data_IF_697025511410
#
_entry.id   IF_697025511410
#
_cell.length_a   1.000
_cell.length_b   1.000
_cell.length_c   1.000
_cell.angle_alpha   90.00
_cell.angle_beta   90.00
_cell.angle_gamma   90.00
#
_symmetry.space_group_name_H-M   'P 1'
#
loop_
_entity.id
_entity.type
_entity.pdbx_description
1 polymer ?
#
# COMPACT_ATOMS: atom_id res chain seq x y z
N UNK A 1 -10.52 9.89 25.79
CA UNK A 1 -11.02 8.61 25.31
C UNK A 1 -11.19 8.43 23.82
N UNK A 2 -11.41 8.93 23.05
CA UNK A 2 -12.36 8.21 21.53
C UNK A 2 -10.95 7.89 20.68
N UNK A 3 -9.71 8.42 20.85
CA UNK A 3 -8.78 8.12 19.41
C UNK A 3 -8.37 6.55 19.61
N UNK A 4 -8.32 5.63 20.91
CA UNK A 4 -7.66 5.02 21.06
C UNK A 4 -8.92 3.39 20.58
N UNK A 5 -10.43 3.63 20.66
CA UNK A 5 -11.18 2.89 20.00
C UNK A 5 -11.08 2.86 18.78
N UNK A 6 -10.76 3.56 17.41
CA UNK A 6 -10.65 3.97 16.37
C UNK A 6 -9.58 2.97 15.99
N UNK A 7 -8.48 3.34 16.55
CA UNK A 7 -7.68 2.09 16.14
C UNK A 7 -7.86 1.10 16.44
N UNK A 8 -8.09 0.72 17.42
CA UNK A 8 -8.84 -0.90 18.12
C UNK A 8 -9.29 -1.60 16.54
N UNK A 9 -10.59 -0.63 16.29
CA UNK A 9 -11.03 -1.47 15.31
C UNK A 9 -10.51 -1.38 14.01
N UNK A 10 -9.80 -0.75 13.81
CA UNK A 10 -8.73 -0.88 12.27
C UNK A 10 -8.45 -1.68 12.22
N UNK A 11 -7.48 -1.83 13.66
CA UNK A 11 -6.64 -3.48 13.55
C UNK A 11 -7.75 -4.64 13.50
N UNK A 12 -8.97 -4.36 14.16
CA UNK A 12 -9.12 -5.99 13.98
C UNK A 12 -10.18 -6.19 12.70
N UNK A 13 -10.03 -4.64 11.85
CA UNK A 13 -10.54 -5.11 10.01
C UNK A 13 -9.46 -5.40 9.62
N UNK A 14 -8.51 -5.55 10.19
CA UNK A 14 -7.00 -5.85 9.25
C UNK A 14 -6.62 -7.50 9.43
N UNK A 15 -7.25 -7.85 10.43
CA UNK A 15 -7.12 -9.35 10.69
C UNK A 15 -7.86 -10.14 10.05
N UNK A 16 -9.09 -9.89 9.31
CA UNK A 16 -10.51 -10.59 8.88
C UNK A 16 -10.19 -10.53 7.31
N UNK A 17 -9.01 -9.67 6.70
CA UNK A 17 -8.59 -9.76 5.41
C UNK A 17 -7.53 -10.45 5.22
N UNK A 18 -6.67 -11.19 5.63
CA UNK A 18 -5.94 -11.92 5.26
C UNK A 18 -6.08 -13.30 4.30
N UNK A 19 -7.99 -13.51 4.56
CA UNK A 19 -8.02 -14.70 4.13
C UNK A 19 -8.22 -14.27 2.54
N UNK A 20 -8.01 -12.79 2.24
CA UNK A 20 -8.26 -12.72 0.96
C UNK A 20 -6.53 -12.51 -0.18
N UNK A 21 -5.53 -12.99 0.77
CA UNK A 21 -4.34 -13.22 0.07
C UNK A 21 -4.09 -14.71 -0.31
N UNK A 22 -5.25 -15.40 -0.52
CA UNK A 22 -4.44 -17.11 -0.17
C UNK A 22 -3.99 -17.03 -1.64
N UNK A 23 -4.59 -16.45 -2.72
CA UNK A 23 -4.39 -16.79 -3.69
C UNK A 23 -3.27 -16.13 -5.02
N UNK A 24 -3.00 -14.61 -3.90
CA UNK A 24 -1.97 -13.88 -4.14
C UNK A 24 -0.80 -13.72 -3.73
N UNK A 25 -0.11 -14.74 -4.47
CA UNK A 25 1.21 -15.04 -3.99
C UNK A 25 2.32 -13.58 -3.63
N UNK A 26 2.87 -13.52 -2.90
CA UNK A 26 2.97 -11.93 -1.92
C UNK A 26 4.22 -11.81 -3.02
N UNK A 27 4.88 -12.71 -3.23
CA UNK A 27 6.47 -12.33 -4.07
C UNK A 27 5.82 -12.28 -5.26
N UNK A 28 5.02 -11.95 -6.39
CA UNK A 28 4.65 -10.98 -6.83
C UNK A 28 5.18 -9.67 -7.80
N UNK A 29 5.27 -8.99 -6.12
CA UNK A 29 6.04 -7.42 -6.08
C UNK A 29 7.17 -7.50 -6.56
N UNK A 30 8.05 -8.79 -6.11
CA UNK A 30 9.38 -9.08 -5.86
C UNK A 30 10.12 -9.03 -7.49
N UNK A 31 8.67 -9.28 -8.68
CA UNK A 31 9.14 -9.71 -10.17
C UNK A 31 9.13 -8.06 -10.36
N UNK A 32 10.33 -8.06 -11.19
CA UNK A 32 10.26 -6.31 -11.96
C UNK A 32 9.34 -6.31 -13.23
N UNK A 33 9.04 -7.59 -13.68
CA UNK A 33 7.72 -7.76 -14.79
C UNK A 33 6.70 -6.98 -14.28
N UNK A 34 6.13 -7.07 -12.98
CA UNK A 34 5.39 -6.78 -12.16
C UNK A 34 4.64 -5.63 -11.66
N UNK A 35 6.36 -5.43 -10.85
CA UNK A 35 6.26 -4.26 -10.21
C UNK A 35 7.99 -3.78 -10.49
N UNK A 36 8.07 -2.56 -10.46
CA UNK A 36 9.21 -1.46 -10.42
C UNK A 36 8.48 -0.43 -9.40
N UNK A 37 9.51 -0.28 -8.48
CA UNK A 37 9.18 1.16 -7.76
C UNK A 37 9.09 2.45 -8.05
N UNK A 38 7.99 3.21 -8.08
CA UNK A 38 8.10 4.03 -8.92
C UNK A 38 9.21 5.20 -8.41
N UNK A 39 9.80 6.36 -9.75
CA UNK A 39 10.82 6.98 -9.34
C UNK A 39 10.00 8.75 -8.75
N UNK A 40 8.79 8.78 -8.80
CA UNK A 40 8.12 9.99 -8.48
C UNK A 40 6.96 9.58 -7.92
N UNK A 41 6.21 10.56 -7.29
CA UNK A 41 5.14 10.28 -6.57
C UNK A 41 3.96 10.36 -7.48
N UNK A 42 3.35 11.05 -8.78
CA UNK A 42 3.07 10.35 -9.65
C UNK A 42 2.54 9.17 -10.07
N UNK A 43 3.77 8.25 -10.33
CA UNK A 43 3.79 7.22 -10.25
C UNK A 43 3.06 6.23 -9.90
N UNK A 44 3.84 6.60 -8.30
CA UNK A 44 3.05 5.72 -6.71
C UNK A 44 1.97 5.89 -6.52
N UNK A 45 1.46 7.07 -6.73
CA UNK A 45 0.18 7.25 -6.62
C UNK A 45 -0.94 7.22 -7.61
N UNK A 46 -0.29 6.87 -8.76
CA UNK A 46 -1.34 5.42 -9.64
C UNK A 46 -1.06 3.96 -9.20
N UNK A 47 -0.02 3.44 -9.08
CA UNK A 47 -0.31 2.49 -8.33
C UNK A 47 -0.61 2.71 -6.80
N UNK A 48 -0.86 3.17 -5.76
CA UNK A 48 -1.98 3.07 -4.71
C UNK A 48 -2.99 2.77 -5.04
N UNK A 49 -3.61 4.17 -5.94
CA UNK A 49 -5.08 4.25 -6.46
C UNK A 49 -5.52 2.74 -7.07
N UNK A 50 -4.57 2.02 -7.54
CA UNK A 50 -4.98 0.95 -8.28
C UNK A 50 -5.00 -0.41 -7.41
N UNK A 51 -3.94 -0.41 -6.25
CA UNK A 51 -4.50 -0.80 -4.99
C UNK A 51 -5.89 -0.77 -4.58
N UNK A 52 -6.25 0.71 -4.20
CA UNK A 52 -7.37 0.94 -3.57
C UNK A 52 -8.39 0.13 -4.11
N UNK A 53 -8.39 0.16 -6.14
CA UNK A 53 -9.51 -0.15 -6.95
C UNK A 53 -9.81 -1.99 -6.75
N UNK A 54 -8.59 -2.48 -5.72
CA UNK A 54 -8.83 -4.21 -5.26
C UNK A 54 -9.64 -4.10 -3.69
N UNK A 55 -9.86 -3.24 -3.15
CA UNK A 55 -10.84 -2.90 -1.99
C UNK A 55 -12.22 -3.27 -2.24
N UNK A 56 -12.87 -3.62 -0.85
CA UNK A 56 -14.94 -3.50 -1.36
C UNK A 56 -15.06 -2.58 -1.60
N UNK A 57 -16.01 -1.92 -2.52
CA UNK A 57 -16.99 -1.12 -3.22
C UNK A 57 -16.77 -0.20 -2.05
N UNK A 58 -16.93 -0.60 -0.48
CA UNK A 58 -17.30 1.00 0.46
C UNK A 58 -15.81 1.43 0.96
N UNK A 59 -14.63 1.02 0.50
CA UNK A 59 -13.25 1.59 0.91
C UNK A 59 -12.52 1.97 -0.12
N UNK A 60 -13.15 1.97 -1.40
CA UNK A 60 -12.74 2.34 -2.35
C UNK A 60 -12.53 3.58 -2.41
N UNK A 61 -13.60 4.78 -2.28
CA UNK A 61 -13.64 6.05 -2.45
C UNK A 61 -12.52 6.20 -0.98
N UNK A 62 -12.93 5.90 -0.24
CA UNK A 62 -11.98 6.18 1.03
C UNK A 62 -10.39 6.67 1.05
N UNK A 63 -10.35 5.00 0.46
CA UNK A 63 -8.81 4.74 0.12
C UNK A 63 -8.13 5.65 -1.17
N UNK A 64 -8.61 5.98 -2.31
CA UNK A 64 -8.20 7.03 -3.17
C UNK A 64 -8.07 8.25 -2.62
N UNK A 65 -9.18 8.72 -1.94
CA UNK A 65 -9.43 10.39 -1.14
C UNK A 65 -8.13 10.39 -0.20
N UNK A 66 -7.59 9.53 0.25
CA UNK A 66 -6.81 9.37 1.41
C UNK A 66 -5.08 9.33 0.55
N UNK A 67 -4.89 8.32 -0.36
CA UNK A 67 -3.96 8.98 -1.49
C UNK A 67 -3.98 9.92 -2.11
N UNK A 68 -5.04 10.59 -2.52
CA UNK A 68 -5.31 12.23 -3.43
C UNK A 68 -4.67 13.10 -1.98
N UNK A 69 -5.07 12.95 -0.63
CA UNK A 69 -4.94 13.59 0.40
C UNK A 69 -3.56 13.61 0.54
N UNK A 70 -2.53 12.47 -0.04
CA UNK A 70 -1.32 12.65 0.59
C UNK A 70 -0.57 13.95 -0.71
N UNK A 71 -0.29 14.75 0.10
CA UNK A 71 0.42 15.60 -1.23
C UNK A 71 2.16 15.62 -0.67
N UNK A 72 2.95 13.94 -1.65
CA UNK A 72 3.91 13.94 -1.48
C UNK A 72 4.80 13.94 -2.35
N UNK A 73 4.86 15.42 -3.23
CA UNK A 73 5.47 15.42 -4.18
C UNK A 73 6.48 16.21 -4.30
N UNK A 74 6.64 16.64 -2.70
CA UNK A 74 8.49 17.28 -2.45
C UNK A 74 8.87 16.40 -1.67
N UNK A 75 8.94 15.84 -1.23
CA UNK A 75 9.13 14.73 -0.22
C UNK A 75 9.64 13.47 -0.59
N UNK A 76 8.78 13.17 -2.00
CA UNK A 76 9.53 11.56 -2.43
C UNK A 76 10.55 11.15 -2.69
N UNK A 77 10.93 11.95 -3.41
CA UNK A 77 12.55 11.91 -3.49
C UNK A 77 13.64 11.53 -2.25
N UNK A 78 13.20 12.40 -0.86
CA UNK A 78 13.84 11.99 0.03
C UNK A 78 13.24 10.50 0.37
N UNK A 79 12.22 9.93 0.86
CA UNK A 79 11.68 9.04 0.98
C UNK A 79 12.05 8.12 -0.51
N UNK A 80 12.13 7.62 -1.18
CA UNK A 80 12.30 7.21 -2.33
C UNK A 80 13.38 5.71 -1.77
N UNK A 81 14.51 5.92 -1.38
CA UNK A 81 15.44 5.13 -1.00
C UNK A 81 15.18 4.06 -0.33
N UNK A 82 14.21 4.90 0.77
CA UNK A 82 13.75 3.65 2.26
C UNK A 82 12.35 3.21 1.60
N UNK A 83 11.98 3.21 0.52
CA UNK A 83 10.71 2.60 -0.47
C UNK A 83 11.45 1.45 -0.95
N UNK A 84 12.90 1.80 -1.60
CA UNK A 84 13.59 0.96 -2.29
C UNK A 84 13.50 -0.30 -1.19
N UNK A 85 14.41 0.31 -0.18
CA UNK A 85 15.01 -0.37 0.99
C UNK A 85 13.75 -1.81 1.37
N UNK A 86 12.50 -0.61 2.16
CA UNK A 86 11.01 -1.76 2.24
C UNK A 86 10.99 -2.70 1.22
N UNK A 87 11.03 -2.24 0.24
CA UNK A 87 10.26 -3.18 -1.26
C UNK A 87 11.86 -4.41 -1.31
N UNK A 88 13.10 -4.71 -1.20
CA UNK A 88 14.12 -5.21 -1.14
C UNK A 88 13.84 -6.17 0.03
N UNK A 89 13.46 -5.90 1.46
CA UNK A 89 13.00 -6.66 2.67
C UNK A 89 11.99 -7.59 2.47
N UNK A 90 11.29 -6.89 1.93
CA UNK A 90 9.87 -7.81 1.59
C UNK A 90 9.25 -8.56 0.64
N UNK A 91 10.45 -8.39 -0.35
CA UNK A 91 11.17 -9.44 -1.07
C UNK A 91 11.60 -10.37 -0.95
N UNK A 92 12.78 -10.14 0.46
CA UNK A 92 13.54 -11.51 1.43
C UNK A 92 12.71 -12.12 2.17
N UNK A 93 11.53 -11.26 3.02
CA UNK A 93 10.71 -12.26 3.30
C UNK A 93 9.70 -12.67 2.82
N UNK A 94 8.91 -12.45 1.39
CA UNK A 94 7.66 -13.15 1.24
C UNK A 94 8.22 -14.04 -0.16
N UNK A 95 9.54 -14.27 -0.75
CA UNK A 95 9.74 -14.82 -1.75
C UNK A 95 11.08 -15.64 -1.16
#
# INVERSE_FOLDING_TARGET
MKLNLFFVICIFTVSKTTAQFENIKPCVICDDHWFIVPTSWLNMSKYLRGGCNRLPKALIWPCRDLVDSMNLWDQYSTLYPHIVEFHKQACKMLC
#
